data_IF_276795117953
#
_entry.id   IF_276795117953
#
_cell.length_a   1.000
_cell.length_b   1.000
_cell.length_c   1.000
_cell.angle_alpha   90.00
_cell.angle_beta   90.00
_cell.angle_gamma   90.00
#
_symmetry.space_group_name_H-M   'P 1'
#
loop_
_entity.id
_entity.type
_entity.pdbx_description
1 polymer ?
#
# COMPACT_ATOMS: atom_id res chain seq x y z
N UNK A 1 -1.72 8.08 23.38
CA UNK A 1 -3.42 7.60 23.77
C UNK A 1 -3.92 8.47 22.63
N UNK A 2 -4.72 7.61 21.56
CA UNK A 2 -5.81 8.01 20.76
C UNK A 2 -6.89 8.88 21.42
N UNK A 3 -7.46 10.25 20.96
CA UNK A 3 -8.47 10.44 21.36
C UNK A 3 -9.34 11.29 20.05
N UNK A 4 -10.24 10.39 19.94
CA UNK A 4 -11.39 10.65 18.94
C UNK A 4 -12.64 11.03 18.99
N UNK A 5 -12.53 12.50 18.84
CA UNK A 5 -14.04 13.36 19.09
C UNK A 5 -14.52 13.19 17.82
N UNK A 6 -15.75 12.75 17.86
CA UNK A 6 -17.02 12.60 16.90
C UNK A 6 -17.79 13.80 17.41
N UNK A 7 -17.61 15.26 16.64
CA UNK A 7 -18.75 16.01 16.74
C UNK A 7 -20.00 15.23 15.64
N UNK A 8 -21.34 15.50 16.45
CA UNK A 8 -22.63 14.73 15.92
C UNK A 8 -23.49 16.03 15.98
N UNK A 9 -24.32 16.96 14.61
CA UNK A 9 -24.76 17.80 14.62
C UNK A 9 -26.16 17.54 15.07
N UNK A 10 -27.02 17.69 15.47
CA UNK A 10 -28.36 17.12 15.88
C UNK A 10 -28.82 17.21 14.19
N UNK A 11 -29.82 16.28 13.78
CA UNK A 11 -30.55 16.01 12.37
C UNK A 11 -31.98 17.19 12.93
N UNK A 12 -31.93 17.72 12.00
CA UNK A 12 -33.38 18.69 11.72
C UNK A 12 -33.68 17.28 10.84
N UNK A 13 -35.03 17.05 10.82
CA UNK A 13 -36.10 16.25 10.32
C UNK A 13 -36.17 16.43 9.25
N UNK A 14 -35.76 15.61 7.59
CA UNK A 14 -35.45 15.54 7.03
C UNK A 14 -36.96 15.09 6.18
N UNK A 15 -37.43 15.59 4.78
CA UNK A 15 -38.44 15.13 4.61
C UNK A 15 -38.45 14.37 3.45
N UNK A 16 -39.11 12.97 3.68
CA UNK A 16 -39.04 12.00 2.70
C UNK A 16 -39.03 12.19 1.36
N UNK A 17 -37.98 11.71 0.98
CA UNK A 17 -37.43 12.10 -1.01
C UNK A 17 -36.59 12.81 -1.43
N UNK A 18 -35.90 13.98 -0.38
CA UNK A 18 -35.00 14.42 -0.59
C UNK A 18 -33.33 13.67 -0.17
N UNK A 19 -32.50 13.83 -1.07
CA UNK A 19 -31.09 13.62 -1.07
C UNK A 19 -30.36 13.96 -0.01
N UNK A 20 -29.61 13.59 0.54
CA UNK A 20 -28.74 14.26 1.35
C UNK A 20 -27.27 14.04 1.17
N UNK A 21 -26.83 15.15 0.93
CA UNK A 21 -25.60 14.66 0.82
C UNK A 21 -24.50 15.48 1.84
N UNK A 22 -23.94 14.43 3.15
CA UNK A 22 -23.50 15.28 4.58
C UNK A 22 -22.01 15.19 4.30
N UNK A 23 -21.14 16.22 4.16
CA UNK A 23 -19.44 16.05 4.52
C UNK A 23 -19.26 16.05 6.02
N UNK A 24 -19.03 14.75 6.12
CA UNK A 24 -18.05 14.90 7.21
C UNK A 24 -16.92 14.77 7.68
N UNK A 25 -16.39 15.61 8.36
CA UNK A 25 -15.07 16.28 8.51
C UNK A 25 -14.39 15.38 9.88
N UNK A 26 -13.94 14.27 9.69
CA UNK A 26 -12.96 13.34 11.07
C UNK A 26 -11.84 14.03 11.34
N UNK A 27 -11.52 14.78 11.88
CA UNK A 27 -10.25 15.24 12.69
C UNK A 27 -9.28 14.11 13.82
N UNK A 28 -8.66 13.61 13.21
CA UNK A 28 -8.33 12.45 13.92
C UNK A 28 -6.68 13.32 14.51
N UNK A 29 -6.16 12.99 15.54
CA UNK A 29 -5.09 13.98 16.05
C UNK A 29 -4.17 12.92 16.61
N UNK A 30 -3.17 11.97 16.67
CA UNK A 30 -2.06 11.11 16.80
C UNK A 30 -0.97 11.85 17.24
N UNK A 31 -0.93 11.84 18.59
CA UNK A 31 0.59 12.55 19.24
C UNK A 31 1.66 10.75 19.38
N UNK A 32 2.78 11.22 18.36
CA UNK A 32 3.35 10.18 18.74
C UNK A 32 4.78 10.85 19.64
N UNK A 33 4.59 10.17 20.78
CA UNK A 33 5.56 10.59 21.48
C UNK A 33 7.01 9.81 21.52
N UNK A 34 7.82 10.86 21.11
CA UNK A 34 9.27 10.55 21.10
C UNK A 34 10.01 11.03 22.23
N UNK A 35 10.37 10.22 23.34
CA UNK A 35 10.74 10.60 24.68
C UNK A 35 12.43 11.07 24.31
N UNK A 36 12.78 11.85 24.33
CA UNK A 36 13.93 12.59 24.99
C UNK A 36 14.05 14.31 25.03
N UNK A 37 13.94 14.24 26.48
CA UNK A 37 14.53 16.15 27.01
C UNK A 37 13.97 16.83 28.10
N UNK A 38 13.90 16.62 28.59
CA UNK A 38 13.03 17.91 30.32
C UNK A 38 13.38 18.52 30.33
N UNK A 39 11.98 19.36 30.10
CA UNK A 39 11.66 20.34 30.98
C UNK A 39 11.58 21.91 29.87
N UNK A 40 10.42 21.91 29.05
CA UNK A 40 9.75 22.88 28.92
C UNK A 40 8.12 22.50 28.41
N UNK A 41 7.21 22.85 29.26
CA UNK A 41 5.72 22.78 29.16
C UNK A 41 4.96 23.32 28.53
N UNK A 42 5.17 22.86 27.01
CA UNK A 42 4.48 23.61 26.06
C UNK A 42 3.14 22.86 24.84
N UNK A 43 2.39 22.33 25.94
CA UNK A 43 1.42 22.29 25.54
C UNK A 43 0.92 23.11 23.99
N UNK A 44 1.16 22.51 22.76
CA UNK A 44 0.69 23.05 21.55
C UNK A 44 -0.55 22.80 21.13
N UNK A 45 -1.65 23.38 21.96
CA UNK A 45 -2.91 22.82 21.79
C UNK A 45 -3.51 24.05 20.15
N UNK A 46 -4.27 23.19 19.45
CA UNK A 46 -4.68 24.34 18.33
C UNK A 46 -5.53 25.16 18.33
N UNK A 47 -5.60 26.10 18.15
CA UNK A 47 -6.68 27.18 18.99
C UNK A 47 -7.47 27.33 17.31
N UNK A 48 -7.68 26.75 16.59
CA UNK A 48 -8.59 26.88 15.14
C UNK A 48 -9.84 26.05 15.84
N UNK A 49 -10.89 27.18 15.97
CA UNK A 49 -12.38 26.93 16.36
C UNK A 49 -12.65 27.24 15.02
N UNK A 50 -13.53 26.10 14.95
CA UNK A 50 -14.67 25.97 13.24
C UNK A 50 -15.62 27.49 13.55
N UNK A 51 -15.24 28.34 12.80
CA UNK A 51 -16.19 29.70 12.70
C UNK A 51 -17.03 29.55 11.95
N UNK A 52 -18.58 29.80 12.01
CA UNK A 52 -19.82 29.97 11.95
C UNK A 52 -19.79 31.17 11.19
N UNK A 53 -19.80 31.61 9.80
CA UNK A 53 -20.22 32.65 8.81
C UNK A 53 -21.20 32.86 8.00
N UNK A 54 -21.95 33.14 8.26
CA UNK A 54 -23.45 33.84 7.65
C UNK A 54 -23.09 34.71 6.76
N UNK A 55 -23.32 34.35 5.19
CA UNK A 55 -23.09 35.43 4.25
C UNK A 55 -24.45 35.37 3.85
N UNK A 56 -25.42 36.46 3.55
CA UNK A 56 -26.46 36.86 2.69
C UNK A 56 -25.87 37.71 1.53
N UNK A 57 -26.12 37.11 0.57
CA UNK A 57 -25.97 37.61 -0.91
C UNK A 57 -27.39 37.44 -1.40
N UNK A 58 -28.05 38.69 -1.86
CA UNK A 58 -29.61 38.93 -2.10
C UNK A 58 -28.41 38.88 -3.95
N UNK A 59 -28.93 38.38 -4.85
CA UNK A 59 -29.23 38.24 -6.25
C UNK A 59 -30.59 38.71 -6.74
N UNK A 60 -30.64 39.87 -7.30
CA UNK A 60 -31.90 40.34 -7.95
C UNK A 60 -31.47 39.71 -9.59
N UNK A 61 -32.19 38.59 -9.78
CA UNK A 61 -32.03 38.04 -10.95
C UNK A 61 -33.20 39.24 -11.85
N UNK A 62 -33.15 39.61 -12.74
CA UNK A 62 -33.99 40.01 -14.02
C UNK A 62 -35.58 40.88 -13.43
N UNK A 63 -35.36 42.21 -13.92
CA UNK A 63 -36.96 42.58 -14.14
C UNK A 63 -38.03 42.24 -14.64
N UNK A 64 -38.85 41.35 -13.99
CA UNK A 64 -40.07 40.75 -14.68
C UNK A 64 -41.15 40.23 -13.36
N UNK A 65 -42.32 40.59 -13.73
CA UNK A 65 -43.37 40.42 -12.55
C UNK A 65 -43.64 38.83 -11.81
N UNK A 66 -43.15 39.09 -10.81
CA UNK A 66 -43.00 37.98 -10.21
C UNK A 66 -44.56 36.98 -9.78
N UNK A 67 -44.47 36.08 -10.27
CA UNK A 67 -45.60 34.22 -10.11
C UNK A 67 -45.73 34.49 -8.46
N UNK A 68 -46.69 34.13 -7.59
CA UNK A 68 -46.77 33.53 -6.20
C UNK A 68 -46.43 32.26 -6.60
N UNK A 69 -44.91 31.80 -6.67
CA UNK A 69 -45.10 30.29 -6.51
C UNK A 69 -43.10 29.70 -6.73
N UNK A 70 -42.27 31.06 -7.05
CA UNK A 70 -41.58 30.51 -7.40
C UNK A 70 -40.21 30.42 -6.36
N UNK A 71 -40.06 28.99 -6.15
CA UNK A 71 -39.13 28.33 -5.10
C UNK A 71 -37.33 28.97 -5.07
N UNK A 72 -37.03 29.71 -4.51
CA UNK A 72 -35.75 30.28 -4.40
C UNK A 72 -34.44 29.27 -4.42
N UNK A 73 -33.97 29.21 -5.47
CA UNK A 73 -32.92 27.60 -5.25
C UNK A 73 -31.95 28.36 -5.06
N UNK A 74 -30.91 28.50 -3.97
CA UNK A 74 -30.29 29.36 -3.20
C UNK A 74 -28.96 28.52 -3.85
N UNK A 75 -27.89 28.14 -4.49
CA UNK A 75 -26.60 27.86 -4.59
C UNK A 75 -25.50 28.40 -3.83
N UNK A 76 -25.37 27.94 -2.67
CA UNK A 76 -24.00 28.69 -1.97
C UNK A 76 -22.82 27.45 -2.35
N UNK A 77 -21.83 28.36 -3.24
CA UNK A 77 -20.82 28.22 -3.61
C UNK A 77 -19.39 29.17 -2.59
N UNK A 78 -19.00 27.74 -2.10
CA UNK A 78 -17.97 28.50 -0.79
C UNK A 78 -16.15 28.82 -1.66
N UNK A 79 -16.48 29.69 -1.95
CA UNK A 79 -14.75 30.11 -2.52
C UNK A 79 -13.85 30.82 -1.46
N UNK A 80 -12.92 30.50 -0.79
CA UNK A 80 -12.39 30.24 0.24
C UNK A 80 -11.41 32.01 0.35
N UNK A 81 -11.95 32.63 0.15
CA UNK A 81 -11.59 34.31 0.14
C UNK A 81 -11.07 34.94 1.73
N UNK A 82 -9.17 33.89 1.79
CA UNK A 82 -8.86 34.81 2.24
C UNK A 82 -8.98 36.22 3.01
N UNK A 83 -9.83 36.42 4.40
CA UNK A 83 -9.41 37.98 4.90
C UNK A 83 -9.92 38.74 4.29
N UNK A 84 -11.60 39.03 4.47
CA UNK A 84 -12.07 40.49 4.08
C UNK A 84 -12.00 41.34 5.95
N UNK A 85 -11.25 42.08 5.43
CA UNK A 85 -11.24 43.01 7.20
C UNK A 85 -12.48 43.78 6.55
N UNK A 86 -12.90 43.88 8.52
CA UNK A 86 -14.13 44.49 8.09
C UNK A 86 -14.35 45.90 7.47
N UNK A 87 -15.86 46.21 7.10
CA UNK A 87 -16.68 46.77 6.29
C UNK A 87 -16.16 48.08 6.60
N UNK A 88 -15.42 48.56 7.60
CA UNK A 88 -14.93 50.05 7.67
C UNK A 88 -13.25 49.95 7.58
N UNK A 89 -12.45 49.04 6.86
CA UNK A 89 -11.36 49.39 6.56
C UNK A 89 -9.95 48.91 5.41
N UNK A 90 -11.01 49.42 4.20
CA UNK A 90 -10.99 49.42 2.96
C UNK A 90 -9.92 51.08 2.39
N UNK A 91 -9.94 51.77 3.26
CA UNK A 91 -9.85 53.24 2.66
C UNK A 91 -8.31 53.48 2.98
N UNK A 92 -7.07 52.29 3.00
CA UNK A 92 -6.04 53.02 3.23
C UNK A 92 -5.26 51.72 3.24
N UNK A 93 -5.38 50.47 1.86
CA UNK A 93 -4.38 49.82 1.33
C UNK A 93 -3.46 50.21 0.36
N UNK A 94 -2.42 51.16 0.57
CA UNK A 94 -2.16 51.47 -0.74
C UNK A 94 -0.96 49.86 -1.64
N UNK A 95 -0.93 50.85 -2.89
CA UNK A 95 -1.18 50.03 -4.19
C UNK A 95 0.55 49.02 -3.43
N UNK A 96 1.52 49.43 -3.07
CA UNK A 96 2.93 48.61 -2.37
C UNK A 96 2.37 47.71 -1.58
N UNK A 97 1.77 47.90 -1.02
CA UNK A 97 1.04 46.69 0.13
C UNK A 97 0.59 45.59 -0.46
N UNK A 98 -0.27 45.88 -1.52
CA UNK A 98 -1.31 45.01 -2.35
C UNK A 98 -0.03 44.46 -3.08
N UNK A 99 0.49 44.86 -3.78
CA UNK A 99 1.68 44.11 -4.85
C UNK A 99 2.68 43.19 -4.05
N UNK A 100 3.35 43.65 -2.85
CA UNK A 100 4.08 43.27 -1.98
C UNK A 100 3.53 41.77 -2.01
N UNK A 101 2.08 41.64 -1.15
CA UNK A 101 1.63 40.59 -1.14
C UNK A 101 1.16 39.74 -1.92
N UNK A 102 0.57 40.32 -3.53
CA UNK A 102 0.85 39.36 -4.31
C UNK A 102 2.03 38.64 -4.34
N UNK A 103 3.28 39.34 -4.70
CA UNK A 103 4.75 38.56 -5.19
C UNK A 103 4.99 37.54 -3.93
N UNK A 104 5.03 37.69 -2.44
CA UNK A 104 4.95 36.62 -1.67
C UNK A 104 4.23 35.25 -2.01
N UNK A 105 2.57 35.60 -2.37
CA UNK A 105 2.15 34.45 -2.48
C UNK A 105 2.19 34.09 -3.62
N UNK A 106 2.92 34.77 -4.80
CA UNK A 106 3.12 33.66 -6.12
C UNK A 106 4.41 32.90 -5.98
N UNK A 107 5.66 33.37 -4.89
CA UNK A 107 6.80 32.82 -4.35
C UNK A 107 6.32 31.53 -3.47
N UNK A 108 5.48 31.99 -2.68
CA UNK A 108 5.48 30.45 -1.79
C UNK A 108 4.11 29.45 -2.87
N UNK A 109 3.47 30.01 -3.43
CA UNK A 109 3.16 28.97 -4.38
C UNK A 109 3.81 28.18 -5.22
N UNK A 110 5.14 29.03 -5.70
CA UNK A 110 6.34 28.28 -6.91
C UNK A 110 7.01 27.14 -5.61
N UNK A 111 7.14 27.69 -4.32
CA UNK A 111 7.95 26.70 -3.51
C UNK A 111 6.74 25.38 -3.28
N UNK A 112 5.61 25.88 -3.21
CA UNK A 112 4.69 24.44 -3.30
C UNK A 112 4.69 23.63 -4.36
N UNK A 113 4.73 24.29 -5.16
CA UNK A 113 5.35 23.43 -6.51
C UNK A 113 6.39 22.55 -6.85
N UNK A 114 7.37 23.34 -6.57
CA UNK A 114 8.67 22.63 -6.62
C UNK A 114 8.82 21.46 -5.41
N UNK A 115 8.16 21.80 -4.46
CA UNK A 115 8.20 20.68 -3.20
C UNK A 115 7.19 19.71 -3.78
N UNK A 116 6.27 19.90 -4.20
CA UNK A 116 5.02 18.62 -5.03
C UNK A 116 5.88 18.08 -5.77
N UNK A 117 6.76 18.91 -7.25
CA UNK A 117 6.81 18.06 -8.06
C UNK A 117 8.33 17.15 -7.39
N UNK A 118 9.41 17.45 -6.28
CA UNK A 118 10.14 16.65 -5.47
C UNK A 118 9.14 15.59 -4.83
N UNK A 119 7.97 15.70 -4.29
CA UNK A 119 7.20 14.67 -3.73
C UNK A 119 6.84 13.74 -4.94
N UNK A 120 6.56 13.77 -6.05
CA UNK A 120 6.19 13.27 -7.11
C UNK A 120 7.30 12.31 -7.44
N UNK A 121 8.75 12.74 -8.16
CA UNK A 121 9.79 11.85 -7.78
C UNK A 121 9.73 11.22 -7.38
N UNK A 122 9.90 11.50 -5.76
CA UNK A 122 10.08 10.49 -4.61
C UNK A 122 9.03 8.92 -4.41
N UNK A 123 7.73 9.81 -4.74
CA UNK A 123 6.76 8.64 -5.05
C UNK A 123 6.39 7.61 -5.84
N UNK A 124 6.92 7.99 -7.53
CA UNK A 124 7.49 7.49 -8.19
C UNK A 124 8.57 6.58 -7.88
N UNK A 125 9.64 7.23 -7.73
CA UNK A 125 11.10 6.05 -7.32
C UNK A 125 10.71 5.16 -6.50
N UNK A 126 9.69 5.40 -5.47
CA UNK A 126 9.55 4.44 -4.07
C UNK A 126 8.42 3.43 -5.19
N UNK A 127 7.68 3.65 -5.37
CA UNK A 127 6.76 3.05 -6.32
C UNK A 127 7.58 1.85 -7.27
N UNK A 128 8.39 2.32 -8.33
CA UNK A 128 9.37 1.68 -8.88
C UNK A 128 10.59 0.64 -8.20
N UNK A 129 11.05 1.07 -7.11
CA UNK A 129 11.73 0.13 -6.08
C UNK A 129 10.71 -0.79 -5.10
N UNK A 130 9.99 -0.28 -5.24
CA UNK A 130 8.87 -1.75 -4.74
C UNK A 130 8.50 -2.72 -5.65
N UNK A 131 8.13 -2.12 -7.04
CA UNK A 131 7.66 -3.05 -8.07
C UNK A 131 9.27 -3.96 -8.08
N UNK A 132 10.44 -3.25 -8.13
CA UNK A 132 11.57 -4.53 -8.19
C UNK A 132 12.05 -4.87 -7.35
N UNK A 133 11.70 -4.70 -5.59
CA UNK A 133 11.00 -5.20 -4.84
C UNK A 133 10.45 -6.66 -4.66
N UNK A 134 9.23 -6.31 -4.84
CA UNK A 134 8.67 -7.37 -5.30
C UNK A 134 9.30 -8.67 -6.11
N UNK A 135 9.19 -7.87 -7.71
CA UNK A 135 10.34 -8.67 -8.59
C UNK A 135 11.48 -9.83 -8.01
N UNK A 136 12.37 -9.24 -7.32
CA UNK A 136 13.46 -9.79 -6.73
C UNK A 136 12.75 -10.83 -5.78
N UNK A 137 11.89 -10.27 -5.15
CA UNK A 137 11.13 -11.80 -4.21
C UNK A 137 10.75 -12.38 -4.46
N UNK A 138 9.85 -11.83 -5.68
CA UNK A 138 9.52 -13.20 -6.40
C UNK A 138 10.69 -14.58 -7.17
N UNK A 139 11.65 -14.09 -7.72
CA UNK A 139 12.68 -14.59 -7.72
C UNK A 139 13.19 -15.55 -7.23
N UNK A 140 13.84 -14.52 -6.08
CA UNK A 140 14.18 -15.54 -4.94
C UNK A 140 13.37 -16.83 -3.96
N UNK A 141 12.37 -16.71 -4.48
CA UNK A 141 11.29 -17.47 -4.28
C UNK A 141 11.07 -18.45 -5.07
N UNK A 142 11.01 -18.53 -6.60
CA UNK A 142 11.24 -19.28 -7.52
C UNK A 142 12.51 -19.69 -7.38
N UNK A 143 13.71 -19.39 -7.00
CA UNK A 143 15.25 -19.88 -7.19
C UNK A 143 15.55 -20.92 -5.69
N UNK A 144 14.82 -20.68 -4.57
CA UNK A 144 14.77 -21.49 -3.30
C UNK A 144 14.07 -23.08 -3.33
N UNK A 145 12.86 -22.36 -3.93
CA UNK A 145 11.64 -23.36 -4.40
C UNK A 145 12.31 -24.32 -5.28
N UNK A 146 13.12 -23.79 -6.09
CA UNK A 146 14.17 -24.86 -7.49
C UNK A 146 15.43 -25.77 -6.49
N UNK A 147 15.76 -24.72 -5.43
CA UNK A 147 17.13 -25.31 -4.79
C UNK A 147 16.83 -26.47 -3.77
N UNK A 148 18.32 -27.78 -4.32
CA UNK A 148 17.93 -28.74 -3.19
C UNK A 148 16.88 -29.89 -4.09
N UNK A 149 15.37 -29.58 -4.65
CA UNK A 149 14.32 -30.42 -5.31
C UNK A 149 15.11 -31.01 -6.51
N UNK A 150 15.70 -30.16 -7.45
CA UNK A 150 16.74 -30.94 -8.64
C UNK A 150 18.07 -32.02 -8.36
N UNK A 151 18.75 -31.65 -6.94
CA UNK A 151 19.67 -32.02 -6.35
C UNK A 151 19.53 -33.72 -5.30
N UNK A 152 18.08 -33.44 -5.58
CA UNK A 152 17.43 -34.20 -4.50
C UNK A 152 16.88 -35.52 -5.37
N UNK A 153 16.30 -35.04 -6.46
CA UNK A 153 15.75 -35.71 -7.39
C UNK A 153 17.38 -36.87 -8.50
N UNK A 154 18.12 -35.74 -8.47
CA UNK A 154 19.07 -36.61 -9.21
C UNK A 154 19.73 -37.52 -8.04
N UNK A 155 20.15 -37.28 -6.89
CA UNK A 155 20.64 -37.90 -5.83
C UNK A 155 19.31 -39.11 -5.82
N UNK A 156 18.16 -39.24 -5.73
CA UNK A 156 17.27 -40.18 -5.81
C UNK A 156 17.14 -41.08 -7.13
N UNK A 157 18.06 -40.77 -8.32
CA UNK A 157 18.09 -41.11 -9.42
C UNK A 157 19.11 -42.14 -9.37
N UNK A 158 19.93 -41.44 -9.00
CA UNK A 158 21.54 -42.15 -9.09
C UNK A 158 21.22 -43.40 -7.77
N UNK A 159 20.31 -43.40 -6.86
CA UNK A 159 20.25 -43.96 -5.63
C UNK A 159 19.95 -45.16 -5.71
N UNK A 160 18.82 -45.27 -7.07
CA UNK A 160 18.00 -46.16 -7.82
C UNK A 160 18.79 -47.02 -8.77
N UNK A 161 19.53 -46.32 -9.38
CA UNK A 161 20.29 -47.12 -10.21
C UNK A 161 21.52 -48.07 -9.69
N UNK A 162 22.21 -47.28 -8.36
CA UNK A 162 23.06 -47.88 -7.59
C UNK A 162 22.41 -49.46 -6.96
N UNK A 163 21.08 -48.90 -6.43
CA UNK A 163 20.32 -50.56 -6.26
C UNK A 163 20.27 -51.73 -7.20
N UNK A 164 19.60 -51.24 -8.30
CA UNK A 164 19.23 -51.91 -9.03
C UNK A 164 20.56 -52.99 -9.74
N UNK A 165 21.78 -51.68 -9.93
CA UNK A 165 23.28 -52.52 -10.51
C UNK A 165 24.21 -53.03 -9.25
N UNK A 166 23.72 -53.19 -7.99
CA UNK A 166 23.70 -54.05 -6.60
C UNK A 166 23.18 -55.31 -7.01
N UNK A 167 21.33 -55.14 -6.90
CA UNK A 167 20.94 -56.63 -7.60
C UNK A 167 21.01 -57.31 -8.62
N UNK A 168 21.57 -56.80 -9.49
CA UNK A 168 22.36 -57.76 -10.96
C UNK A 168 23.07 -58.28 -10.52
N UNK A 169 23.99 -57.64 -9.47
CA UNK A 169 25.45 -58.35 -9.05
C UNK A 169 25.02 -59.43 -7.85
N UNK A 170 24.80 -59.40 -7.48
CA UNK A 170 24.07 -60.49 -6.68
C UNK A 170 23.33 -61.42 -7.15
N UNK A 171 22.24 -61.32 -8.32
CA UNK A 171 21.64 -62.78 -8.78
C UNK A 171 22.33 -63.13 -9.79
N UNK A 172 23.74 -62.44 -10.64
CA UNK A 172 24.75 -63.04 -11.16
C UNK A 172 25.52 -63.42 -10.45
N UNK A 173 26.00 -63.30 -9.27
CA UNK A 173 26.98 -64.42 -8.15
C UNK A 173 26.22 -65.00 -7.40
N UNK A 174 24.50 -65.42 -7.71
CA UNK A 174 23.80 -66.68 -6.91
C UNK A 174 23.48 -67.56 -8.25
N UNK A 175 23.41 -66.68 -9.71
CA UNK A 175 23.56 -67.79 -11.09
C UNK A 175 25.20 -68.24 -11.02
N UNK A 176 25.96 -67.78 -11.06
CA UNK A 176 27.33 -68.38 -10.86
C UNK A 176 27.76 -69.12 -10.05
N UNK A 177 27.29 -69.33 -8.38
CA UNK A 177 27.19 -70.10 -7.31
C UNK A 177 26.24 -71.20 -7.81
N UNK A 178 25.28 -71.49 -8.40
CA UNK A 178 24.28 -72.50 -8.79
C UNK A 178 25.32 -73.37 -10.27
N UNK A 179 25.45 -72.42 -11.14
CA UNK A 179 26.51 -73.15 -11.78
C UNK A 179 27.41 -73.67 -11.49
N UNK A 180 27.86 -73.46 -10.44
CA UNK A 180 29.92 -73.82 -9.94
C UNK A 180 28.82 -75.02 -9.24
N UNK A 181 28.32 -75.28 -7.90
CA UNK A 181 27.37 -76.05 -7.82
C UNK A 181 27.29 -77.54 -9.17
N UNK A 182 26.66 -77.09 -9.96
CA UNK A 182 26.24 -78.00 -11.01
C UNK A 182 27.65 -78.90 -11.97
N UNK A 183 28.68 -77.44 -11.68
CA UNK A 183 29.72 -78.28 -12.30
C UNK A 183 30.49 -79.41 -11.88
N UNK A 184 30.67 -78.84 -10.31
CA UNK A 184 31.08 -79.83 -9.40
C UNK A 184 30.10 -81.31 -9.47
N UNK A 185 28.75 -81.00 -9.41
CA UNK A 185 27.98 -82.22 -9.69
C UNK A 185 28.57 -83.63 -10.60
N UNK A 186 28.49 -83.01 -12.01
CA UNK A 186 29.12 -83.03 -13.34
C UNK A 186 30.48 -83.51 -13.16
N UNK A 187 31.08 -83.07 -12.71
CA UNK A 187 32.74 -83.69 -12.57
C UNK A 187 32.86 -84.65 -11.54
N UNK A 188 32.14 -84.52 -10.54
CA UNK A 188 31.61 -85.82 -9.82
C UNK A 188 31.72 -87.39 -10.28
N UNK A 189 30.19 -87.05 -11.58
CA UNK A 189 29.62 -88.11 -12.16
C UNK A 189 30.67 -88.90 -13.12
N UNK A 190 31.55 -88.15 -13.58
CA UNK A 190 32.38 -88.18 -14.45
C UNK A 190 33.40 -89.19 -14.18
N UNK A 191 33.36 -88.63 -12.91
CA UNK A 191 35.20 -89.40 -12.15
C UNK A 191 34.39 -90.49 -11.54
N UNK A 192 33.62 -90.85 -11.27
CA UNK A 192 32.92 -91.87 -10.71
C UNK A 192 33.06 -92.88 -11.81
N UNK A 193 32.38 -92.73 -13.41
CA UNK A 193 32.13 -93.37 -14.29
C UNK A 193 33.76 -93.90 -14.75
N UNK A 194 34.26 -93.27 -14.81
CA UNK A 194 36.20 -93.47 -14.71
C UNK A 194 36.44 -94.21 -14.01
N UNK A 195 35.87 -94.92 -12.80
CA UNK A 195 36.29 -95.32 -11.60
C UNK A 195 35.85 -96.85 -11.68
N UNK A 196 34.87 -97.36 -12.89
CA UNK A 196 34.14 -98.24 -12.80
C UNK A 196 34.38 -99.43 -14.34
#
# INVERSE_FOLDING_TARGET
MSSSQTIRTSLSSVPIGSSVTEKRTVITTSTSSNNDDPGSDFYYRSSIAPRSSSVYRSSTVGAGPISPGATRISRTVEYSSGFLPSLGSITNLSNTGVSSFKTNREREKKDMQDLNERFANYIEKVRFLEAQNRKLATELDDLRSKWGKETSAVKQMYGTELEEARKVIEETNNEKARLQVRVGQLEEQVEDLLRQ
#
